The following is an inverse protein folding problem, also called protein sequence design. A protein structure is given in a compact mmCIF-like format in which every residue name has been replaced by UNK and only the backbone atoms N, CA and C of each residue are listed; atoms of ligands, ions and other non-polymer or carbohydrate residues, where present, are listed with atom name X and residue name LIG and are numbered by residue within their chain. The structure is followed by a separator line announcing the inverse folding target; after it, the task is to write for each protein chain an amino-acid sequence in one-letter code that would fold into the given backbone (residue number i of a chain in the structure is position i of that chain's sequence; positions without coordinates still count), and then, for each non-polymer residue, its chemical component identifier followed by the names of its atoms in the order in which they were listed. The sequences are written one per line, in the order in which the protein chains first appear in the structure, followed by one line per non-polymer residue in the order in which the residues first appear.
data_IF_052495858307
#
_entry.id   IF_052495858307
#
_cell.length_a   1.000
_cell.length_b   1.000
_cell.length_c   1.000
_cell.angle_alpha   90.00
_cell.angle_beta   90.00
_cell.angle_gamma   90.00
#
_symmetry.space_group_name_H-M   'P 1'
#
loop_
_entity.id
_entity.type
_entity.pdbx_description
1 polymer ?
#
# COMPACT_ATOMS: atom_id res chain seq x y z
N UNK A 1 -25.88 -62.89 28.91
CA UNK A 1 -26.05 -62.20 27.05
C UNK A 1 -25.45 -60.69 27.69
N UNK A 2 -23.63 -60.40 27.54
CA UNK A 2 -23.98 -60.14 25.89
C UNK A 2 -24.87 -58.10 26.11
N UNK A 3 -23.51 -57.27 26.18
CA UNK A 3 -22.86 -56.73 25.38
C UNK A 3 -22.44 -55.16 25.81
N UNK A 4 -20.87 -54.91 26.42
CA UNK A 4 -20.08 -54.29 25.66
C UNK A 4 -20.53 -53.47 24.23
N UNK A 5 -20.43 -51.80 24.24
CA UNK A 5 -20.03 -51.06 23.50
C UNK A 5 -20.54 -49.66 23.95
N UNK A 6 -19.86 -48.51 23.98
CA UNK A 6 -18.73 -47.76 23.71
C UNK A 6 -18.04 -46.35 23.92
N UNK A 7 -16.95 -46.75 24.08
CA UNK A 7 -16.21 -45.22 23.93
C UNK A 7 -16.47 -44.65 22.83
N UNK A 8 -17.17 -43.08 22.60
CA UNK A 8 -17.10 -42.26 21.91
C UNK A 8 -17.61 -40.59 22.78
N UNK A 9 -17.16 -39.47 22.13
CA UNK A 9 -17.12 -38.40 22.35
C UNK A 9 -16.96 -37.43 23.69
N UNK A 10 -15.33 -37.68 24.25
CA UNK A 10 -14.04 -36.49 24.61
C UNK A 10 -13.71 -36.30 23.20
N UNK A 11 -15.18 -35.25 22.62
CA UNK A 11 -14.42 -34.82 21.51
C UNK A 11 -15.42 -33.33 21.26
N UNK A 12 -15.70 -32.94 22.06
CA UNK A 12 -16.38 -31.09 21.23
C UNK A 12 -16.91 -30.14 22.48
N UNK A 13 -15.38 -30.00 22.90
CA UNK A 13 -15.00 -28.34 23.50
C UNK A 13 -13.89 -28.10 23.11
N UNK A 14 -13.57 -27.98 21.52
CA UNK A 14 -12.52 -26.95 20.96
C UNK A 14 -13.32 -26.32 19.70
N UNK A 15 -12.36 -25.65 19.40
CA UNK A 15 -13.23 -24.91 17.82
C UNK A 15 -14.39 -24.11 17.85
N UNK A 16 -14.07 -22.55 18.15
CA UNK A 16 -15.28 -21.97 17.98
C UNK A 16 -14.07 -20.71 18.53
N UNK A 17 -13.25 -20.57 18.32
CA UNK A 17 -12.47 -19.24 17.93
C UNK A 17 -13.37 -18.82 16.39
N UNK A 18 -13.84 -17.99 16.27
CA UNK A 18 -13.85 -17.54 15.13
C UNK A 18 -12.30 -17.51 14.44
N UNK A 19 -12.07 -18.23 13.67
CA UNK A 19 -10.85 -17.91 12.65
C UNK A 19 -11.73 -16.64 12.14
N UNK A 20 -11.17 -15.63 11.80
CA UNK A 20 -11.88 -14.68 11.13
C UNK A 20 -12.07 -14.97 9.70
N UNK A 21 -13.26 -15.13 9.33
CA UNK A 21 -12.95 -15.52 7.53
C UNK A 21 -12.83 -14.76 6.49
N UNK A 22 -11.83 -14.28 6.58
CA UNK A 22 -11.13 -13.89 5.49
C UNK A 22 -12.20 -13.37 4.20
N UNK A 23 -12.32 -12.03 3.99
CA UNK A 23 -13.75 -11.58 2.91
C UNK A 23 -12.77 -12.03 1.74
N UNK A 24 -13.77 -12.64 1.05
CA UNK A 24 -13.05 -12.34 -0.94
C UNK A 24 -12.48 -10.94 -1.17
N UNK A 25 -12.93 -9.99 -0.74
CA UNK A 25 -12.48 -8.88 -0.70
C UNK A 25 -11.18 -8.46 -0.55
N UNK A 26 -10.35 -9.03 0.99
CA UNK A 26 -9.03 -9.15 1.48
C UNK A 26 -8.37 -10.52 0.43
N UNK A 27 -9.07 -11.22 0.09
CA UNK A 27 -8.33 -12.30 -1.00
C UNK A 27 -7.47 -11.97 -1.53
N UNK A 28 -8.48 -11.36 -2.62
CA UNK A 28 -8.50 -10.41 -4.20
C UNK A 28 -7.36 -9.54 -3.57
N UNK A 29 -7.39 -8.48 -2.91
CA UNK A 29 -6.46 -7.76 -2.18
C UNK A 29 -5.13 -7.99 -2.16
N UNK A 30 -5.22 -8.85 -1.47
CA UNK A 30 -3.95 -9.87 -1.06
C UNK A 30 -2.95 -10.41 -2.28
N UNK A 31 -3.69 -10.98 -2.84
CA UNK A 31 -3.18 -11.38 -4.26
C UNK A 31 -2.99 -10.12 -5.45
N UNK A 32 -3.71 -8.63 -5.31
CA UNK A 32 -3.38 -7.64 -6.08
C UNK A 32 -2.29 -7.31 -5.22
N UNK A 33 -2.31 -6.94 -3.99
CA UNK A 33 -0.56 -6.25 -3.30
C UNK A 33 0.57 -6.97 -3.64
N UNK A 34 1.03 -8.47 -4.07
CA UNK A 34 1.97 -8.12 -4.67
C UNK A 34 2.35 -8.03 -6.04
N UNK A 35 1.08 -7.92 -7.11
CA UNK A 35 1.04 -7.60 -8.00
C UNK A 35 1.59 -6.34 -8.43
N UNK A 36 0.93 -5.23 -7.71
CA UNK A 36 1.71 -3.73 -7.56
C UNK A 36 2.39 -3.35 -6.92
N UNK A 37 3.15 -4.22 -5.51
CA UNK A 37 4.56 -4.02 -5.45
C UNK A 37 5.51 -4.56 -6.33
N UNK A 38 5.57 -5.47 -7.32
CA UNK A 38 6.21 -5.39 -8.33
C UNK A 38 6.58 -4.73 -9.21
N UNK A 39 5.04 -3.58 -9.57
CA UNK A 39 4.95 -2.97 -10.23
C UNK A 39 5.62 -1.36 -9.92
N UNK A 40 6.11 -1.29 -8.97
CA UNK A 40 6.52 -0.15 -7.83
C UNK A 40 8.09 -0.20 -8.66
N UNK A 41 8.94 -0.64 -9.09
CA UNK A 41 9.80 -0.74 -9.43
C UNK A 41 10.19 -0.59 -11.50
N UNK A 42 9.15 -0.46 -11.21
CA UNK A 42 8.42 0.31 -12.65
C UNK A 42 8.84 0.01 -13.99
N UNK A 43 9.58 -1.81 -14.25
CA UNK A 43 9.35 -3.02 -14.37
C UNK A 43 7.84 -2.94 -15.50
N UNK A 44 8.57 -2.54 -16.95
CA UNK A 44 7.32 -2.05 -17.92
C UNK A 44 5.49 -3.45 -17.94
N UNK A 45 6.43 -4.80 -17.62
CA UNK A 45 4.94 -6.09 -17.84
C UNK A 45 4.44 -5.97 -16.70
N UNK A 46 5.49 -5.87 -15.32
CA UNK A 46 4.59 -5.66 -14.05
C UNK A 46 3.46 -4.80 -13.90
N UNK A 47 3.80 -3.14 -14.33
CA UNK A 47 2.97 -2.09 -14.30
C UNK A 47 1.67 -2.80 -15.58
N UNK A 48 1.70 -3.47 -16.28
CA UNK A 48 0.85 -3.61 -17.24
C UNK A 48 0.23 -4.84 -16.63
N UNK A 49 0.59 -5.29 -15.95
CA UNK A 49 -0.54 -6.58 -15.17
C UNK A 49 -1.16 -5.65 -13.87
N UNK A 50 -0.44 -5.36 -12.97
CA UNK A 50 -0.84 -4.45 -12.04
C UNK A 50 -2.30 -3.20 -12.71
N UNK A 51 -1.84 -2.86 -13.92
CA UNK A 51 -3.18 -2.37 -14.14
C UNK A 51 -4.34 -2.98 -14.59
N UNK A 52 -4.02 -4.33 -15.32
CA UNK A 52 -4.98 -4.90 -15.73
C UNK A 52 -5.92 -5.75 -14.30
N UNK A 53 -5.59 -5.42 -13.21
CA UNK A 53 -5.30 -6.60 -12.05
C UNK A 53 -6.29 -5.44 -11.22
N UNK A 54 -5.95 -4.04 -11.39
CA UNK A 54 -6.54 -3.19 -10.15
C UNK A 54 -7.87 -2.65 -10.78
N UNK A 55 -8.26 -2.75 -12.17
CA UNK A 55 -9.33 -2.45 -13.07
C UNK A 55 -9.97 -3.80 -13.09
N UNK A 56 -9.98 -5.01 -12.76
CA UNK A 56 -10.74 -5.39 -12.50
C UNK A 56 -11.35 -5.72 -10.48
N UNK A 57 -10.32 -5.38 -10.17
CA UNK A 57 -10.72 -5.25 -8.53
C UNK A 57 -11.33 -4.00 -8.34
N UNK A 58 -11.68 -2.64 -8.72
CA UNK A 58 -12.18 -1.70 -9.01
C UNK A 58 -13.15 -2.49 -9.47
N UNK A 59 -14.10 -2.39 -10.43
CA UNK A 59 -14.98 -3.16 -11.54
C UNK A 59 -16.08 -4.13 -10.11
N UNK A 60 -14.77 -5.27 -10.01
CA UNK A 60 -15.57 -6.06 -8.73
C UNK A 60 -15.56 -5.19 -7.68
N UNK A 61 -15.12 -3.80 -7.09
CA UNK A 61 -15.75 -3.89 -5.65
C UNK A 61 -15.74 -1.60 -5.93
N UNK A 62 -16.53 -1.49 -6.72
CA UNK A 62 -16.40 -0.12 -7.30
C UNK A 62 -16.66 0.95 -6.31
N UNK A 63 -17.62 0.36 -4.69
CA UNK A 63 -17.79 1.35 -3.34
C UNK A 63 -16.28 1.43 -2.73
N UNK A 64 -15.25 0.33 -2.78
CA UNK A 64 -13.81 0.18 -1.82
C UNK A 64 -12.79 1.56 -2.34
N UNK A 65 -13.04 2.34 -1.43
CA UNK A 65 -11.85 3.61 -1.72
C UNK A 65 -10.23 2.99 -2.08
N UNK A 66 -10.39 1.91 -1.13
CA UNK A 66 -8.86 1.18 -1.55
C UNK A 66 -8.83 0.38 -2.73
N UNK A 67 -9.50 -0.24 -3.30
CA UNK A 67 -9.92 -0.60 -4.69
C UNK A 67 -9.72 0.80 -6.07
N UNK A 68 -10.23 1.57 -5.50
CA UNK A 68 -10.15 2.88 -6.42
C UNK A 68 -8.63 3.27 -6.14
N UNK A 69 -7.92 3.50 -5.25
CA UNK A 69 -6.61 4.07 -4.83
C UNK A 69 -5.77 3.01 -5.64
N UNK A 70 -5.65 1.41 -5.64
CA UNK A 70 -4.60 0.93 -6.16
C UNK A 70 -4.95 1.14 -7.71
N UNK A 71 -6.10 1.13 -8.41
CA UNK A 71 -5.89 1.80 -9.41
C UNK A 71 -5.51 3.00 -10.55
N UNK A 72 -5.62 4.24 -9.42
CA UNK A 72 -5.11 5.25 -9.41
C UNK A 72 -3.73 5.12 -8.93
N UNK A 73 -3.21 5.04 -8.15
CA UNK A 73 -1.68 4.06 -8.46
C UNK A 73 -1.06 3.46 -9.81
N UNK A 74 -1.68 2.78 -10.27
CA UNK A 74 -1.33 1.42 -11.27
C UNK A 74 -1.04 2.93 -12.27
N UNK A 75 -1.86 3.34 -12.86
CA UNK A 75 -2.26 4.49 -13.91
C UNK A 75 -1.21 5.53 -13.65
N UNK A 76 -0.98 6.17 -12.66
CA UNK A 76 0.59 7.45 -12.58
C UNK A 76 1.37 6.36 -12.57
N UNK A 77 1.67 4.97 -12.23
CA UNK A 77 2.89 4.55 -12.52
C UNK A 77 3.11 3.95 -13.89
N UNK A 78 1.94 3.84 -14.87
CA UNK A 78 1.69 3.89 -16.15
C UNK A 78 2.40 4.70 -17.12
N UNK A 79 1.73 5.81 -16.20
CA UNK A 79 1.86 7.22 -17.28
C UNK A 79 3.57 7.95 -17.07
N UNK A 80 4.25 7.49 -15.57
CA UNK A 80 5.49 7.32 -15.60
C UNK A 80 6.45 6.61 -16.55
N UNK A 81 6.28 5.15 -16.55
CA UNK A 81 7.01 4.15 -16.54
C UNK A 81 7.31 3.84 -17.64
N UNK A 82 5.58 4.20 -18.27
CA UNK A 82 6.12 3.61 -19.90
C UNK A 82 5.40 4.34 -20.97
N UNK A 83 4.48 5.05 -20.95
CA UNK A 83 3.74 5.85 -22.03
C UNK A 83 5.31 6.75 -22.39
N UNK A 84 5.40 6.64 -23.86
CA UNK A 84 6.45 7.48 -24.69
C UNK A 84 6.34 8.47 -25.08
N UNK A 85 5.06 9.01 -25.19
CA UNK A 85 4.55 9.91 -25.68
C UNK A 85 3.88 11.15 -24.24
N UNK A 86 4.59 12.65 -24.53
CA UNK A 86 4.68 13.31 -23.16
C UNK A 86 3.15 13.80 -22.93
N UNK A 87 2.46 13.34 -24.18
CA UNK A 87 1.05 14.04 -23.90
C UNK A 87 0.02 12.58 -23.16
N UNK A 88 0.37 11.61 -23.63
CA UNK A 88 -0.04 9.96 -22.81
C UNK A 88 0.39 9.97 -21.60
N UNK A 89 1.31 10.28 -21.22
CA UNK A 89 2.07 10.50 -19.75
C UNK A 89 0.99 11.32 -18.79
N UNK A 90 1.16 12.60 -19.00
CA UNK A 90 0.01 13.53 -18.68
C UNK A 90 -1.03 13.14 -18.48
N UNK A 91 -1.88 12.87 -18.89
CA UNK A 91 -3.06 12.01 -19.41
C UNK A 91 -3.77 10.90 -18.32
N UNK A 92 -2.94 9.83 -18.40
CA UNK A 92 -2.70 8.97 -17.34
C UNK A 92 -2.28 8.84 -16.39
N UNK A 93 -1.27 10.04 -15.80
CA UNK A 93 -0.72 10.58 -14.48
C UNK A 93 -2.12 11.37 -13.69
N UNK A 94 -2.52 12.09 -14.65
CA UNK A 94 -4.01 12.59 -13.87
C UNK A 94 -5.10 11.94 -14.01
N UNK A 95 -5.31 10.95 -15.07
CA UNK A 95 -6.47 10.19 -14.66
C UNK A 95 -6.27 9.46 -13.50
N UNK A 96 -5.14 9.07 -13.09
CA UNK A 96 -4.50 8.32 -11.84
C UNK A 96 -5.08 9.24 -10.29
N UNK A 97 -4.42 10.12 -10.50
CA UNK A 97 -4.19 11.06 -9.57
C UNK A 97 -5.82 11.68 -9.69
N UNK A 98 -6.77 11.68 -10.35
CA UNK A 98 -8.25 12.42 -9.90
C UNK A 98 -8.83 10.63 -9.84
N UNK A 99 -8.57 9.59 -9.51
CA UNK A 99 -8.99 8.26 -8.92
C UNK A 99 -8.73 8.19 -7.24
N UNK A 100 -7.23 8.22 -7.36
CA UNK A 100 -6.59 9.00 -5.72
C UNK A 100 -7.05 9.74 -4.96
N UNK A 101 -8.06 11.06 -5.73
CA UNK A 101 -8.46 12.23 -5.15
C UNK A 101 -10.01 11.89 -4.54
N UNK A 102 -10.57 11.00 -5.48
CA UNK A 102 -12.12 10.42 -5.13
C UNK A 102 -12.07 9.22 -3.82
N UNK A 103 -10.92 8.46 -3.97
CA UNK A 103 -11.02 7.43 -3.34
C UNK A 103 -10.41 8.29 -1.65
N UNK A 104 -9.33 9.03 -1.52
CA UNK A 104 -9.37 9.94 -0.36
C UNK A 104 -10.72 10.51 -0.20
N UNK A 105 -11.44 11.42 -1.02
CA UNK A 105 -12.97 11.88 -0.43
C UNK A 105 -13.93 10.93 0.05
N UNK A 106 -13.95 9.51 -0.79
CA UNK A 106 -14.48 8.26 -0.13
C UNK A 106 -14.15 7.86 1.24
N UNK A 107 -12.87 8.28 1.82
CA UNK A 107 -12.45 7.58 3.00
C UNK A 107 -13.65 8.17 4.10
N UNK A 108 -13.31 9.72 4.16
CA UNK A 108 -14.32 10.45 5.18
C UNK A 108 -15.73 10.24 5.20
N UNK A 109 -16.43 9.56 4.07
CA UNK A 109 -18.17 8.84 4.04
C UNK A 109 -18.12 7.70 4.48
N UNK A 110 -16.54 6.90 4.65
CA UNK A 110 -16.54 5.05 4.80
C UNK A 110 -16.78 4.91 5.79
N UNK A 111 -17.27 3.64 6.50
CA UNK A 111 -17.02 3.10 7.78
C UNK A 111 -16.27 1.95 7.59
N UNK A 112 -15.69 1.22 6.82
CA UNK A 112 -14.81 0.20 6.24
C UNK A 112 -13.84 -0.02 7.83
N UNK A 113 -13.34 -1.53 7.67
CA UNK A 113 -12.33 -1.27 8.33
C UNK A 113 -11.01 -0.38 8.24
N UNK A 114 -10.67 -0.05 9.43
CA UNK A 114 -9.74 0.82 9.43
C UNK A 114 -8.30 0.92 8.71
N UNK A 115 -7.98 -0.61 8.72
CA UNK A 115 -6.41 -0.96 7.78
C UNK A 115 -6.58 -0.94 6.59
N UNK A 116 -7.84 -0.97 6.41
CA UNK A 116 -8.09 -0.52 4.16
C UNK A 116 -8.20 1.00 4.26
N UNK A 117 -8.75 2.59 5.32
CA UNK A 117 -8.42 3.05 5.33
C UNK A 117 -6.62 4.12 4.89
N UNK A 118 -6.20 3.30 6.36
CA UNK A 118 -4.68 3.39 6.32
C UNK A 118 -4.16 3.38 4.74
N UNK A 119 -4.28 2.33 4.43
CA UNK A 119 -3.46 1.18 3.35
C UNK A 119 -4.08 2.27 2.04
N UNK A 120 -5.09 2.94 2.09
CA UNK A 120 -5.67 4.05 1.13
C UNK A 120 -5.39 5.24 0.98
N UNK A 121 -5.00 5.48 2.28
CA UNK A 121 -4.05 6.74 2.43
C UNK A 121 -2.24 6.78 2.16
N UNK A 122 -1.87 5.46 2.89
CA UNK A 122 -0.53 5.20 2.02
C UNK A 122 -0.12 5.06 0.68
N UNK A 123 -1.28 4.57 -0.02
CA UNK A 123 -1.03 4.18 -2.04
C UNK A 123 -1.29 5.81 -2.16
N UNK A 124 -2.08 6.61 -1.78
CA UNK A 124 -2.43 7.41 -2.47
C UNK A 124 -0.70 9.00 -2.08
N UNK A 125 -0.35 8.54 -0.70
CA UNK A 125 0.40 9.53 -0.46
C UNK A 125 2.01 8.93 -0.73
N UNK A 126 2.13 7.58 -1.32
CA UNK A 126 3.56 7.19 -2.25
C UNK A 126 3.29 7.44 -3.75
N UNK A 127 1.90 7.80 -4.27
CA UNK A 127 2.24 8.46 -5.38
C UNK A 127 2.55 9.89 -5.61
N UNK A 128 1.71 10.37 -5.10
CA UNK A 128 1.70 11.87 -4.52
C UNK A 128 3.54 12.30 -4.76
N UNK A 129 4.13 11.87 -3.57
CA UNK A 129 5.35 12.40 -3.33
C UNK A 129 6.65 11.94 -4.28
N UNK A 130 6.06 10.53 -5.38
CA UNK A 130 7.07 10.15 -6.16
C UNK A 130 6.69 10.94 -7.49
N UNK A 131 5.66 11.85 -7.65
CA UNK A 131 5.31 12.95 -9.14
C UNK A 131 6.89 13.62 -8.85
N UNK A 132 6.92 14.16 -10.24
CA UNK A 132 7.20 15.53 -10.56
C UNK A 132 6.59 16.62 -9.91
N UNK A 133 7.03 17.00 -9.07
CA UNK A 133 6.28 18.52 -8.11
C UNK A 133 6.40 19.26 -9.03
N UNK A 134 7.06 20.20 -9.87
CA UNK A 134 7.17 20.88 -10.74
C UNK A 134 5.92 21.12 -12.33
N UNK A 135 5.16 19.93 -11.59
CA UNK A 135 4.04 19.60 -12.93
C UNK A 135 2.76 19.31 -13.04
N UNK A 136 3.13 18.34 -11.20
CA UNK A 136 1.94 18.10 -10.37
C UNK A 136 1.16 18.60 -9.04
N UNK A 137 2.14 19.23 -8.93
CA UNK A 137 2.07 20.11 -7.47
C UNK A 137 1.55 19.01 -6.86
N UNK A 138 1.82 18.07 -6.19
CA UNK A 138 1.38 16.85 -5.53
C UNK A 138 2.03 16.89 -3.66
N UNK A 139 3.49 16.86 -4.22
CA UNK A 139 4.28 16.62 -2.95
C UNK A 139 3.93 17.08 -1.82
N UNK A 140 3.79 18.36 -1.48
CA UNK A 140 3.26 18.66 -0.15
C UNK A 140 2.06 18.02 0.52
N UNK A 141 1.16 17.66 -0.61
CA UNK A 141 0.20 16.67 0.13
C UNK A 141 0.46 15.38 0.25
N UNK A 142 1.03 14.79 -0.45
CA UNK A 142 1.48 13.51 -0.29
C UNK A 142 2.12 13.58 1.19
N UNK A 143 3.20 14.72 1.56
CA UNK A 143 3.70 14.54 2.72
C UNK A 143 2.68 14.58 4.03
N UNK A 144 2.31 15.13 3.77
CA UNK A 144 1.09 15.54 4.53
C UNK A 144 0.10 14.12 5.42
N UNK A 145 -0.68 13.55 4.17
CA UNK A 145 -0.46 12.10 4.18
C UNK A 145 0.05 11.23 4.58
N UNK A 146 1.68 11.54 4.58
CA UNK A 146 2.21 10.83 5.40
C UNK A 146 2.86 11.06 6.74
N UNK A 147 2.63 12.26 7.37
CA UNK A 147 2.25 12.58 8.37
C UNK A 147 1.08 12.52 9.07
N UNK A 148 -0.05 11.98 8.49
CA UNK A 148 -1.20 11.80 9.10
C UNK A 148 -1.12 10.39 9.63
N UNK A 149 -0.17 9.49 8.46
CA UNK A 149 -0.14 8.02 8.60
C UNK A 149 0.85 7.56 9.98
N UNK A 150 1.56 8.73 10.13
CA UNK A 150 2.45 8.51 11.26
C UNK A 150 2.34 9.01 12.58
N UNK A 151 1.41 9.64 12.82
CA UNK A 151 0.57 10.43 13.53
C UNK A 151 -0.71 9.37 14.04
N UNK A 152 -0.61 8.26 13.51
CA UNK A 152 -2.24 7.72 13.54
C UNK A 152 -2.22 7.25 15.32
N UNK A 153 -3.33 7.46 16.10
CA UNK A 153 -2.93 6.79 17.33
C UNK A 153 -2.50 5.38 17.61
N UNK A 154 -2.57 4.69 16.89
CA UNK A 154 -2.66 3.16 16.85
C UNK A 154 -1.55 2.66 15.87
N UNK A 155 -0.97 3.53 15.55
CA UNK A 155 0.42 3.01 14.14
C UNK A 155 1.31 2.21 14.77
N UNK A 156 1.84 1.55 16.36
CA UNK A 156 2.30 0.87 16.54
C UNK A 156 1.91 -0.59 17.00
N UNK A 157 0.33 -0.45 16.45
CA UNK A 157 -0.07 -1.92 16.31
C UNK A 157 -0.61 -3.05 15.43
N UNK A 158 0.19 -1.53 13.92
CA UNK A 158 -0.21 -1.84 12.46
C UNK A 158 0.80 -3.48 12.34
N UNK A 159 0.49 -4.01 11.06
CA UNK A 159 1.78 -4.86 10.75
C UNK A 159 2.73 -4.48 10.30
N UNK A 160 3.21 -4.91 10.98
CA UNK A 160 5.34 -4.98 10.77
C UNK A 160 5.55 -4.39 9.20
N UNK A 161 5.04 -5.36 8.48
CA UNK A 161 5.04 -4.63 6.77
C UNK A 161 4.88 -2.96 6.51
N UNK A 162 3.56 -2.55 7.21
CA UNK A 162 2.75 -1.67 7.22
C UNK A 162 3.43 -0.70 7.83
N UNK A 163 3.92 -0.70 8.62
CA UNK A 163 4.64 0.06 10.04
C UNK A 163 5.81 0.76 8.87
N UNK A 164 6.60 -0.47 8.49
CA UNK A 164 8.03 0.04 7.53
C UNK A 164 7.69 0.57 6.19
N UNK A 165 6.61 0.17 5.72
CA UNK A 165 5.90 1.07 4.33
C UNK A 165 5.98 2.46 4.55
N UNK A 166 4.95 2.97 6.06
CA UNK A 166 4.80 4.50 6.07
C UNK A 166 6.48 4.92 6.56
N UNK A 167 7.24 4.44 7.13
CA UNK A 167 8.55 4.81 7.56
C UNK A 167 9.22 5.11 5.96
N UNK A 168 8.92 3.87 5.12
CA UNK A 168 9.59 4.22 3.61
C UNK A 168 9.25 5.66 3.04
N UNK A 169 8.08 5.65 3.26
CA UNK A 169 7.23 6.58 2.86
C UNK A 169 7.94 8.12 3.48
N UNK A 170 7.63 8.18 4.49
CA UNK A 170 8.63 8.83 5.20
C UNK A 170 9.97 9.47 4.68
N UNK A 171 10.70 8.63 4.75
CA UNK A 171 12.20 8.89 4.27
C UNK A 171 12.28 8.92 2.48
N UNK A 172 11.25 9.16 1.64
CA UNK A 172 11.07 9.21 0.43
C UNK A 172 10.52 10.82 0.18
N UNK A 173 9.66 11.20 1.50
CA UNK A 173 9.19 12.47 1.52
C UNK A 173 10.38 13.42 1.87
N UNK A 174 10.92 12.72 2.86
CA UNK A 174 12.48 13.61 3.50
C UNK A 174 13.19 13.93 2.57
N UNK A 175 13.34 12.83 1.47
CA UNK A 175 14.59 13.10 0.47
C UNK A 175 14.18 14.00 -0.49
N UNK A 176 12.58 13.75 -0.87
CA UNK A 176 12.01 14.89 -1.42
C UNK A 176 12.48 16.75 -1.22
N UNK A 177 12.63 16.69 -0.15
CA UNK A 177 12.71 18.01 0.29
C UNK A 177 14.23 18.76 1.13
N UNK A 178 15.23 17.58 0.70
CA UNK A 178 16.53 17.25 1.14
C UNK A 178 16.47 17.42 2.51
N UNK A 179 15.66 16.84 3.00
CA UNK A 179 15.84 16.82 4.77
C UNK A 179 16.85 15.52 4.82
N UNK A 180 18.18 15.80 4.51
CA UNK A 180 19.11 14.47 4.69
C UNK A 180 18.90 13.20 6.12
N UNK A 181 18.70 14.41 7.33
CA UNK A 181 18.99 13.73 8.17
C UNK A 181 17.15 12.78 8.97
N UNK A 182 16.10 13.72 8.15
CA UNK A 182 15.29 13.02 8.50
C UNK A 182 15.15 11.45 7.31
N UNK A 183 15.79 11.67 6.12
CA UNK A 183 15.40 10.83 5.10
C UNK A 183 16.23 9.68 5.89
N UNK A 184 17.84 10.00 6.56
CA UNK A 184 18.32 8.35 7.29
C UNK A 184 17.57 8.21 8.38
N UNK A 185 17.06 8.78 8.94
CA UNK A 185 16.25 8.44 10.07
C UNK A 185 15.39 7.58 10.29
N UNK A 186 14.22 7.48 8.99
CA UNK A 186 13.38 7.10 8.18
C UNK A 186 13.72 5.62 7.82
N UNK A 187 14.93 5.79 7.00
CA UNK A 187 15.09 4.73 6.60
C UNK A 187 15.55 3.71 7.78
N UNK A 188 16.64 4.20 8.97
CA UNK A 188 16.82 2.93 9.86
C UNK A 188 15.57 2.44 10.44
N UNK A 189 14.61 3.24 10.56
CA UNK A 189 13.53 2.95 11.38
C UNK A 189 12.77 1.89 10.15
N UNK A 190 12.27 1.70 9.25
CA UNK A 190 12.43 0.90 8.13
C UNK A 190 12.98 -0.14 7.94
N UNK A 191 14.48 -0.36 8.15
CA UNK A 191 15.50 -1.53 8.28
C UNK A 191 15.05 -2.34 9.56
N UNK A 192 14.79 -1.62 10.58
CA UNK A 192 14.58 -2.00 11.98
C UNK A 192 13.31 -2.50 12.27
N UNK A 193 12.29 -2.30 11.36
CA UNK A 193 10.74 -2.71 12.02
C UNK A 193 10.09 -3.84 10.72
N UNK A 194 10.94 -4.21 9.46
CA UNK A 194 10.77 -5.24 8.84
C UNK A 194 11.92 -5.49 7.84
N UNK A 195 13.25 -5.67 8.23
CA UNK A 195 14.63 -6.12 7.80
C UNK A 195 14.31 -7.26 7.09
N UNK A 196 13.37 -7.59 6.34
CA UNK A 196 13.09 -9.10 5.57
C UNK A 196 12.63 -8.38 4.22
N UNK A 197 11.50 -7.96 4.60
CA UNK A 197 10.45 -7.07 3.87
C UNK A 197 10.91 -6.28 2.84
N UNK A 198 10.46 -6.35 1.46
CA UNK A 198 10.33 -5.37 0.25
C UNK A 198 11.21 -3.90 0.84
N UNK A 199 10.53 -3.05 1.70
CA UNK A 199 11.04 -1.90 1.87
C UNK A 199 12.31 -1.79 3.10
N UNK A 200 12.15 -3.14 3.55
CA UNK A 200 13.13 -2.61 4.47
C UNK A 200 14.82 -3.01 3.96
N UNK A 201 14.65 -4.35 3.19
CA UNK A 201 15.92 -4.66 1.90
C UNK A 201 16.08 -3.23 1.15
N UNK A 202 15.12 -2.08 0.55
CA UNK A 202 15.75 -1.53 -0.04
C UNK A 202 16.49 -0.05 0.82
N UNK A 203 15.62 0.08 2.06
CA UNK A 203 16.11 0.79 2.57
C UNK A 203 17.61 0.61 3.32
N UNK A 204 17.62 -0.67 3.62
CA UNK A 204 19.23 -1.19 3.82
C UNK A 204 20.27 -0.99 2.86
N UNK A 205 19.47 -1.21 1.44
CA UNK A 205 20.47 -0.96 0.40
C UNK A 205 20.62 0.92 -0.37
N UNK A 206 19.58 1.59 -0.05
CA UNK A 206 19.98 2.74 0.56
C UNK A 206 21.01 3.10 1.39
N UNK A 207 20.70 2.97 2.25
CA UNK A 207 21.87 3.08 3.73
C UNK A 207 23.56 3.05 3.12
N UNK A 208 23.27 1.95 3.02
CA UNK A 208 24.71 1.55 2.15
C UNK A 208 25.36 2.62 0.94
N UNK A 209 24.29 3.01 0.43
CA UNK A 209 24.84 3.71 -1.06
C UNK A 209 25.44 5.07 -0.17
N UNK A 210 25.14 5.68 1.03
CA UNK A 210 25.13 6.65 1.64
C UNK A 210 26.61 6.56 2.86
N UNK A 211 27.25 5.69 2.33
CA UNK A 211 28.36 5.21 3.11
C UNK A 211 29.56 5.60 2.30
N UNK A 212 29.21 5.41 1.55
CA UNK A 212 30.07 4.84 -0.27
C UNK A 212 30.59 7.05 -0.03
#
# INVERSE_FOLDING_TARGET
MKLILQLLLVSLVCQLTPAYAQTQFEKDLEAMRTIYLNATDGEKRAVRKAIRATTKLEHKYRNRPLALAYKGGALALRGINISKRPLDRMRETEEGLNLLDRALRKLSRNRGPEIEHIETRLVSAYVFINLPDSVFHRLKEGSHLVRQLLDHPRFSELPQGLQAAIYFAAATSAEKFNNTQQFRHYLKLTTETDPDGLNGKEAAALLKKMEE
#
